data_IF_858857633190
#
_entry.id   IF_858857633190
#
_cell.length_a   1.000
_cell.length_b   1.000
_cell.length_c   1.000
_cell.angle_alpha   90.00
_cell.angle_beta   90.00
_cell.angle_gamma   90.00
#
_symmetry.space_group_name_H-M   'P 1'
#
loop_
_entity.id
_entity.type
_entity.pdbx_description
1 polymer ?
#
# COMPACT_ATOMS: atom_id res chain seq x y z
N UNK A 1 13.73 13.81 -8.16
CA UNK A 1 12.50 12.93 -7.22
C UNK A 1 13.57 12.19 -6.14
N UNK A 2 13.09 12.26 -4.72
CA UNK A 2 14.12 11.72 -3.71
C UNK A 2 13.49 10.09 -3.18
N UNK A 3 14.41 9.35 -4.12
CA UNK A 3 13.63 7.94 -3.71
C UNK A 3 13.62 7.88 -2.18
N UNK A 4 12.39 6.67 -1.64
CA UNK A 4 12.42 6.99 -0.26
C UNK A 4 13.21 5.43 0.08
N UNK A 5 14.18 5.51 0.81
CA UNK A 5 14.54 4.33 1.26
C UNK A 5 13.65 2.89 1.81
N UNK A 6 13.05 3.67 2.61
CA UNK A 6 11.86 2.43 3.10
C UNK A 6 10.78 1.58 2.35
N UNK A 7 10.86 2.14 1.03
CA UNK A 7 10.39 0.82 -0.28
C UNK A 7 11.01 0.04 -0.42
N UNK A 8 12.74 -0.16 -0.19
CA UNK A 8 13.81 -1.10 -0.22
C UNK A 8 13.52 -2.27 1.03
N UNK A 9 12.95 -1.77 1.70
CA UNK A 9 12.76 -2.84 3.35
C UNK A 9 12.18 -3.68 2.87
N UNK A 10 12.59 -5.28 3.69
CA UNK A 10 11.78 -6.44 3.40
C UNK A 10 10.65 -6.35 4.49
N UNK A 11 10.24 -5.72 5.53
CA UNK A 11 9.29 -5.05 6.42
C UNK A 11 8.08 -4.17 6.07
N UNK A 12 8.68 -3.94 4.30
CA UNK A 12 7.47 -2.86 3.78
C UNK A 12 6.96 -3.11 2.49
N UNK A 13 5.90 -3.60 2.41
CA UNK A 13 4.78 -3.73 1.06
C UNK A 13 3.99 -2.50 0.98
N UNK A 14 4.63 -1.99 -0.58
CA UNK A 14 4.01 -1.45 -1.41
C UNK A 14 2.44 -2.10 -1.68
N UNK A 15 1.33 -1.45 -2.05
CA UNK A 15 -0.18 -1.82 -2.34
C UNK A 15 -0.15 -0.63 -3.65
N UNK A 16 -0.03 -0.58 -4.75
CA UNK A 16 -0.41 -0.71 -6.20
C UNK A 16 -1.55 -0.46 -6.34
N UNK A 17 -2.25 1.13 -6.27
CA UNK A 17 -3.75 0.78 -6.86
C UNK A 17 -3.95 2.55 -6.68
N UNK A 18 -5.46 3.01 -6.89
CA UNK A 18 -6.43 3.73 -6.50
C UNK A 18 -6.92 3.89 -5.22
N UNK A 19 -6.45 4.78 -4.66
CA UNK A 19 -6.22 5.21 -3.02
C UNK A 19 -7.72 4.57 -2.19
N UNK A 20 -8.52 4.82 -3.19
CA UNK A 20 -10.03 5.18 -2.55
C UNK A 20 -10.24 3.39 -2.90
N UNK A 21 -10.03 3.20 -4.39
CA UNK A 21 -10.53 1.54 -4.53
C UNK A 21 -9.61 0.49 -3.45
N UNK A 22 -8.68 0.83 -3.28
CA UNK A 22 -7.88 -0.24 -2.49
C UNK A 22 -8.40 -0.18 -1.06
N UNK A 23 -8.42 1.14 -0.62
CA UNK A 23 -9.12 1.17 1.00
C UNK A 23 -10.34 0.68 1.10
N UNK A 24 -11.72 0.60 0.45
CA UNK A 24 -12.18 -0.14 -0.42
C UNK A 24 -12.48 -1.44 -0.14
N UNK A 25 -11.70 -2.14 -1.16
CA UNK A 25 -11.51 -3.18 -0.61
C UNK A 25 -10.96 -4.34 0.18
N UNK A 26 -9.96 -3.12 1.07
CA UNK A 26 -9.44 -3.86 2.35
C UNK A 26 -10.31 -4.22 2.96
N UNK A 27 -11.18 -2.74 3.32
CA UNK A 27 -12.40 -2.79 4.91
C UNK A 27 -13.43 -3.97 4.59
N UNK A 28 -14.02 -4.41 3.11
CA UNK A 28 -14.54 -5.46 3.03
C UNK A 28 -13.85 -6.75 2.89
N UNK A 29 -12.48 -6.89 3.08
CA UNK A 29 -12.15 -8.23 2.94
C UNK A 29 -11.65 -8.28 5.11
N UNK A 30 -12.17 -7.16 5.57
CA UNK A 30 -11.98 -7.67 7.26
C UNK A 30 -13.32 -7.70 7.97
N UNK A 31 -14.52 -7.54 7.14
CA UNK A 31 -15.88 -7.53 7.64
C UNK A 31 -15.73 -9.14 7.23
#
# INVERSE_FOLDING_TARGET
>A
GLDNDLFYLDKTMMVFGDAKKTIEDITRAIE
#
